data_IF_290412007233
#
_entry.id   IF_290412007233
#
_cell.length_a   1.000
_cell.length_b   1.000
_cell.length_c   1.000
_cell.angle_alpha   90.00
_cell.angle_beta   90.00
_cell.angle_gamma   90.00
#
_symmetry.space_group_name_H-M   'P 1'
#
loop_
_entity.id
_entity.type
_entity.pdbx_description
1 polymer ?
#
# COMPACT_ATOMS: atom_id res chain seq x y z
N UNK A 1 -8.57 -71.25 23.98
CA UNK A 1 -9.43 -70.89 22.93
C UNK A 1 -9.91 -69.93 22.64
N UNK A 2 -10.72 -68.62 23.56
CA UNK A 2 -11.22 -68.23 23.57
C UNK A 2 -10.16 -66.70 22.83
N UNK A 3 -8.63 -66.79 23.79
CA UNK A 3 -7.82 -65.42 22.99
C UNK A 3 -7.49 -65.46 22.03
N UNK A 4 -7.22 -67.26 21.44
CA UNK A 4 -6.92 -67.51 20.06
C UNK A 4 -8.12 -67.32 18.99
N UNK A 5 -9.51 -66.99 19.61
CA UNK A 5 -10.97 -66.86 18.76
C UNK A 5 -10.60 -64.87 18.50
N UNK A 6 -10.26 -64.28 19.48
CA UNK A 6 -10.33 -62.84 19.56
C UNK A 6 -8.60 -62.61 18.39
N UNK A 7 -7.52 -63.27 18.24
CA UNK A 7 -6.46 -62.77 17.90
C UNK A 7 -6.98 -63.21 15.62
N UNK A 8 -7.51 -64.49 15.76
CA UNK A 8 -7.96 -65.01 14.26
C UNK A 8 -8.87 -63.77 14.39
N UNK A 9 -9.62 -63.25 14.75
CA UNK A 9 -10.75 -62.14 14.78
C UNK A 9 -10.25 -60.73 14.08
N UNK A 10 -8.99 -60.40 14.82
CA UNK A 10 -8.37 -59.07 14.25
C UNK A 10 -7.55 -59.66 13.44
N UNK A 11 -7.13 -60.73 13.25
CA UNK A 11 -6.40 -61.02 11.86
C UNK A 11 -7.02 -61.50 10.31
N UNK A 12 -8.04 -61.77 10.49
CA UNK A 12 -9.12 -61.31 9.46
C UNK A 12 -9.50 -59.81 8.80
N UNK A 13 -10.02 -59.03 10.26
CA UNK A 13 -10.16 -57.27 9.69
C UNK A 13 -8.87 -56.50 9.46
N UNK A 14 -7.74 -57.20 9.80
CA UNK A 14 -6.61 -56.34 9.31
C UNK A 14 -6.60 -56.06 7.66
N UNK A 15 -7.02 -57.49 6.95
CA UNK A 15 -7.04 -57.46 5.78
C UNK A 15 -7.30 -56.46 4.91
N UNK A 16 -8.12 -55.40 4.77
CA UNK A 16 -8.72 -54.25 4.41
C UNK A 16 -8.10 -53.25 4.04
N UNK A 17 -6.93 -52.91 3.88
CA UNK A 17 -6.27 -52.19 3.48
C UNK A 17 -6.33 -50.96 1.86
N UNK A 18 -7.59 -49.80 2.10
CA UNK A 18 -8.21 -49.04 1.64
C UNK A 18 -7.41 -48.50 0.65
N UNK A 19 -6.84 -48.92 -0.60
CA UNK A 19 -5.65 -47.95 -1.37
C UNK A 19 -6.54 -47.05 -1.84
N UNK A 20 -6.43 -45.46 -1.47
CA UNK A 20 -7.59 -44.84 -2.18
C UNK A 20 -7.11 -44.40 -3.59
N UNK A 21 -7.01 -44.85 -4.58
CA UNK A 21 -6.73 -44.08 -5.66
C UNK A 21 -7.82 -43.25 -6.17
N UNK A 22 -6.95 -42.44 -6.88
CA UNK A 22 -7.80 -41.01 -7.20
C UNK A 22 -7.63 -40.84 -8.66
N UNK A 23 -9.25 -41.22 -9.28
CA UNK A 23 -9.08 -41.24 -10.76
C UNK A 23 -9.72 -40.22 -11.14
N UNK A 24 -8.61 -39.98 -12.75
CA UNK A 24 -9.39 -38.71 -13.23
C UNK A 24 -10.01 -39.03 -14.71
N UNK A 25 -10.51 -38.33 -15.48
CA UNK A 25 -10.58 -38.64 -17.17
C UNK A 25 -12.05 -36.70 -16.91
N UNK A 26 -11.34 -36.85 -18.44
CA UNK A 26 -11.77 -35.34 -19.35
C UNK A 26 -13.05 -35.77 -20.24
N UNK A 27 -14.34 -35.30 -20.08
CA UNK A 27 -16.01 -35.11 -20.38
C UNK A 27 -15.98 -34.94 -22.21
N UNK A 28 -16.71 -35.23 -23.13
CA UNK A 28 -17.00 -34.46 -24.14
C UNK A 28 -17.09 -32.87 -24.48
N UNK A 29 -17.22 -32.42 -23.14
CA UNK A 29 -17.05 -31.34 -22.95
C UNK A 29 -16.11 -30.15 -22.67
N UNK A 30 -15.10 -31.17 -22.12
CA UNK A 30 -13.86 -30.69 -22.15
C UNK A 30 -13.56 -30.70 -20.55
N UNK A 31 -14.59 -30.93 -19.70
CA UNK A 31 -14.91 -30.96 -18.35
C UNK A 31 -13.92 -31.78 -17.16
N UNK A 32 -12.58 -31.31 -16.57
CA UNK A 32 -12.24 -32.63 -15.55
C UNK A 32 -13.11 -33.20 -14.67
N UNK A 33 -12.76 -34.22 -14.40
CA UNK A 33 -13.67 -34.93 -13.51
C UNK A 33 -12.90 -35.92 -12.65
N UNK A 34 -13.05 -35.71 -11.31
CA UNK A 34 -12.12 -36.52 -10.16
C UNK A 34 -13.13 -37.65 -9.96
N UNK A 35 -12.89 -39.36 -9.43
CA UNK A 35 -13.32 -39.96 -8.82
C UNK A 35 -12.40 -40.77 -7.40
N UNK A 36 -13.26 -41.47 -6.58
CA UNK A 36 -12.65 -42.68 -5.80
C UNK A 36 -13.01 -43.95 -6.51
N UNK A 37 -13.50 -43.90 -7.06
CA UNK A 37 -13.99 -45.62 -8.55
C UNK A 37 -13.44 -45.20 -9.12
N UNK A 38 -13.17 -45.94 -10.45
CA UNK A 38 -12.98 -46.37 -11.76
C UNK A 38 -14.18 -46.28 -12.50
N UNK A 39 -14.31 -45.22 -13.27
CA UNK A 39 -15.58 -45.47 -14.32
C UNK A 39 -16.19 -46.09 -15.28
N UNK A 40 -17.22 -46.75 -15.07
CA UNK A 40 -17.72 -48.10 -15.68
C UNK A 40 -17.77 -48.14 -17.13
N UNK A 41 -17.81 -46.69 -17.68
CA UNK A 41 -18.02 -45.93 -19.31
C UNK A 41 -16.87 -45.43 -20.18
N UNK A 42 -15.58 -45.26 -19.51
CA UNK A 42 -14.54 -44.29 -20.26
C UNK A 42 -13.26 -45.19 -20.22
N UNK A 43 -13.10 -45.16 -21.93
CA UNK A 43 -11.78 -46.16 -21.99
C UNK A 43 -10.29 -45.28 -21.64
N UNK A 44 -10.25 -43.74 -21.28
CA UNK A 44 -9.43 -43.32 -21.55
C UNK A 44 -9.42 -42.26 -19.57
N UNK A 45 -9.13 -43.18 -18.50
CA UNK A 45 -9.18 -42.30 -17.08
C UNK A 45 -7.69 -42.82 -17.26
N UNK A 46 -6.94 -41.59 -16.22
CA UNK A 46 -5.71 -41.46 -15.43
C UNK A 46 -6.26 -41.89 -14.21
N UNK A 47 -5.43 -42.96 -13.98
CA UNK A 47 -4.86 -42.84 -12.34
C UNK A 47 -4.05 -41.68 -11.74
N UNK A 48 -3.90 -40.67 -10.77
CA UNK A 48 -3.08 -39.88 -10.60
C UNK A 48 -2.02 -41.12 -9.43
N UNK A 49 -0.92 -40.47 -10.04
CA UNK A 49 0.13 -40.56 -9.28
C UNK A 49 0.35 -39.91 -8.01
N UNK A 50 0.77 -40.78 -7.28
CA UNK A 50 0.96 -39.83 -5.85
C UNK A 50 2.41 -39.09 -6.47
N UNK A 51 3.09 -37.80 -6.17
CA UNK A 51 4.01 -37.03 -6.15
C UNK A 51 4.77 -37.23 -4.82
N UNK A 52 5.65 -38.03 -5.10
CA UNK A 52 6.69 -38.86 -3.74
C UNK A 52 6.54 -36.90 -3.32
N UNK A 53 6.83 -37.06 -1.95
CA UNK A 53 7.27 -35.97 -0.99
C UNK A 53 9.14 -35.73 -1.28
N UNK A 54 8.89 -34.40 -1.92
CA UNK A 54 10.44 -33.99 -1.79
C UNK A 54 10.88 -32.96 -0.64
N UNK A 55 11.87 -33.53 0.13
CA UNK A 55 11.91 -33.03 1.31
C UNK A 55 12.82 -31.52 0.97
N UNK A 56 14.17 -31.55 0.14
CA UNK A 56 14.50 -30.84 -0.49
C UNK A 56 13.88 -29.65 -0.80
N UNK A 57 12.60 -30.23 -1.89
CA UNK A 57 11.96 -28.75 -2.22
C UNK A 57 11.17 -27.99 -1.09
N UNK A 58 10.63 -28.92 -0.39
CA UNK A 58 9.88 -27.46 0.65
C UNK A 58 10.66 -27.07 1.44
N UNK A 59 11.99 -27.42 1.99
CA UNK A 59 13.24 -26.80 2.89
C UNK A 59 13.65 -25.65 1.97
N UNK A 60 13.32 -25.63 0.81
CA UNK A 60 14.05 -24.62 -0.59
C UNK A 60 12.61 -23.62 0.28
N UNK A 61 11.67 -23.83 -0.07
CA UNK A 61 10.37 -22.86 -0.08
C UNK A 61 9.88 -22.66 1.20
N UNK A 62 9.97 -23.05 2.14
CA UNK A 62 10.35 -22.80 3.63
C UNK A 62 11.56 -21.83 3.60
N UNK A 63 12.64 -21.87 3.62
CA UNK A 63 13.45 -20.47 3.22
C UNK A 63 13.40 -19.41 2.63
N UNK A 64 12.79 -19.96 1.38
CA UNK A 64 12.53 -18.57 1.12
C UNK A 64 11.44 -17.68 1.23
N UNK A 65 10.46 -18.10 1.96
CA UNK A 65 8.81 -17.85 2.66
C UNK A 65 9.75 -16.78 3.75
N UNK A 66 10.48 -17.56 4.43
CA UNK A 66 11.29 -17.00 5.53
C UNK A 66 12.04 -15.54 5.24
N UNK A 67 12.94 -15.54 4.22
CA UNK A 67 13.32 -14.45 3.04
C UNK A 67 12.36 -13.38 3.21
N UNK A 68 11.73 -14.14 2.43
CA UNK A 68 10.15 -12.98 1.88
C UNK A 68 9.89 -12.35 2.76
N UNK A 69 9.57 -12.67 4.14
CA UNK A 69 8.94 -12.36 5.38
C UNK A 69 10.22 -11.52 6.23
N UNK A 70 11.11 -11.15 5.93
CA UNK A 70 12.00 -10.88 7.03
C UNK A 70 12.08 -9.29 6.34
N UNK A 71 12.01 -9.50 4.96
CA UNK A 71 12.37 -8.43 3.80
C UNK A 71 11.19 -7.46 3.67
N UNK A 72 9.94 -8.32 4.02
CA UNK A 72 8.62 -7.20 4.58
C UNK A 72 8.88 -6.49 5.15
N UNK A 73 8.98 -7.02 6.35
CA UNK A 73 9.13 -6.37 7.82
C UNK A 73 10.34 -5.56 7.74
N UNK A 74 11.50 -5.99 6.96
CA UNK A 74 12.78 -4.49 6.94
C UNK A 74 11.98 -3.01 6.48
N UNK A 75 11.45 -3.67 5.13
CA UNK A 75 10.32 -2.31 4.60
C UNK A 75 9.62 -1.38 5.28
N UNK A 76 8.71 -2.42 6.02
CA UNK A 76 7.57 -1.73 6.97
C UNK A 76 8.38 -0.76 8.13
N UNK A 77 9.74 -1.18 8.78
CA UNK A 77 9.99 -0.97 9.64
C UNK A 77 10.89 0.63 9.11
N UNK A 78 11.39 0.35 7.81
CA UNK A 78 12.22 1.44 7.12
C UNK A 78 11.16 2.90 6.77
N UNK A 79 10.27 2.05 6.02
CA UNK A 79 8.76 2.93 5.66
C UNK A 79 8.40 3.94 7.49
N UNK A 80 7.96 3.07 8.63
CA UNK A 80 7.36 3.80 9.47
C UNK A 80 8.66 4.86 10.41
N UNK A 81 10.14 4.54 10.11
CA UNK A 81 11.09 5.50 10.53
C UNK A 81 10.74 6.85 9.38
N UNK A 82 11.09 7.04 8.22
CA UNK A 82 10.72 7.65 7.45
C UNK A 82 9.52 9.02 7.72
N UNK A 83 8.67 8.06 8.16
CA UNK A 83 7.63 8.40 8.08
C UNK A 83 7.77 9.31 9.55
N UNK A 84 8.81 8.74 10.76
CA UNK A 84 8.77 9.46 11.92
C UNK A 84 9.46 10.55 11.88
N UNK A 85 10.66 10.52 10.87
CA UNK A 85 11.23 11.78 10.59
C UNK A 85 11.36 12.92 9.86
N UNK A 86 10.04 12.44 9.12
CA UNK A 86 9.10 13.44 7.77
C UNK A 86 8.05 14.29 9.06
N UNK A 87 7.49 13.38 9.95
CA UNK A 87 6.60 14.46 10.87
C UNK A 87 7.41 14.91 12.09
N UNK A 88 8.53 14.26 12.48
CA UNK A 88 9.46 15.31 12.76
C UNK A 88 10.03 16.73 12.13
N UNK A 89 10.21 16.58 11.23
CA UNK A 89 10.93 17.67 10.46
C UNK A 89 9.42 18.55 9.96
N UNK A 90 8.36 18.56 9.85
CA UNK A 90 6.81 19.24 9.99
C UNK A 90 7.08 19.64 10.89
N UNK A 91 7.23 18.86 12.18
CA UNK A 91 6.63 19.71 13.49
C UNK A 91 7.90 20.70 13.55
N UNK A 92 9.15 20.47 12.97
CA UNK A 92 9.99 21.50 13.38
C UNK A 92 10.56 22.85 12.91
N UNK A 93 9.53 22.67 11.29
CA UNK A 93 9.12 23.62 10.38
C UNK A 93 7.98 24.59 11.19
N UNK A 94 6.99 24.05 11.17
CA UNK A 94 5.73 24.72 11.95
C UNK A 94 6.29 25.27 13.27
N UNK A 95 7.15 25.08 14.05
CA UNK A 95 7.76 25.60 15.30
C UNK A 95 8.34 26.98 14.63
N UNK A 96 9.35 26.69 13.65
CA UNK A 96 9.65 28.22 13.27
C UNK A 96 9.18 29.20 12.77
N UNK A 97 8.13 28.66 11.88
CA UNK A 97 7.25 29.58 10.94
C UNK A 97 6.38 29.79 12.51
N UNK A 98 5.81 29.25 13.29
CA UNK A 98 5.26 29.64 14.28
C UNK A 98 6.14 30.78 15.18
N UNK A 99 7.32 30.53 15.36
CA UNK A 99 8.26 31.52 16.06
C UNK A 99 8.29 33.13 15.39
N UNK A 100 8.72 33.25 14.25
CA UNK A 100 8.95 33.64 12.81
C UNK A 100 7.57 34.71 13.13
N UNK A 101 5.86 34.21 12.81
CA UNK A 101 4.62 34.87 13.29
C UNK A 101 4.59 35.68 14.39
N UNK A 102 5.25 35.34 15.50
CA UNK A 102 5.09 35.71 16.79
C UNK A 102 6.10 36.68 17.04
N UNK A 103 7.44 36.33 16.41
CA UNK A 103 7.88 37.74 16.43
C UNK A 103 7.58 38.68 15.64
N UNK A 104 7.07 38.82 14.61
CA UNK A 104 6.54 39.63 13.34
C UNK A 104 5.45 40.33 14.27
N UNK A 105 4.38 39.77 14.78
CA UNK A 105 3.27 40.32 15.51
C UNK A 105 3.59 41.34 16.56
N UNK A 106 4.75 40.43 17.62
CA UNK A 106 5.37 41.33 18.75
C UNK A 106 5.80 43.01 17.85
N UNK A 107 6.56 43.01 16.45
CA UNK A 107 7.05 44.13 16.09
C UNK A 107 6.11 45.22 15.91
N UNK A 108 5.29 44.42 14.93
CA UNK A 108 3.91 45.05 14.58
C UNK A 108 3.12 45.91 15.46
N UNK A 109 2.90 45.55 16.80
CA UNK A 109 2.48 45.60 18.28
C UNK A 109 3.19 47.28 18.51
N UNK A 110 4.64 46.69 18.76
CA UNK A 110 5.76 47.87 19.63
C UNK A 110 5.53 49.29 18.25
N UNK A 111 5.35 48.84 16.86
CA UNK A 111 5.19 49.92 15.72
C UNK A 111 4.05 50.82 15.84
N UNK A 112 2.72 50.17 16.52
CA UNK A 112 1.24 50.93 16.45
C UNK A 112 1.26 51.96 18.03
N UNK A 113 2.64 52.06 18.88
CA UNK A 113 2.14 52.87 20.01
C UNK A 113 2.62 54.09 19.59
N UNK A 114 2.96 54.60 18.55
CA UNK A 114 2.83 56.06 18.51
C UNK A 114 1.65 56.76 18.10
N UNK A 115 0.85 57.84 18.93
CA UNK A 115 -0.67 58.22 18.41
C UNK A 115 -0.31 59.31 17.29
N UNK A 116 -0.96 59.42 16.25
CA UNK A 116 -1.54 61.09 15.69
C UNK A 116 -1.51 62.27 16.25
N UNK A 117 -0.88 62.74 16.29
CA UNK A 117 -0.78 64.25 16.53
C UNK A 117 0.13 65.30 16.15
N UNK A 118 0.22 66.51 15.44
CA UNK A 118 -1.16 67.11 15.17
C UNK A 118 -0.60 67.11 13.92
N UNK A 119 -2.35 68.12 13.31
CA UNK A 119 -2.25 69.08 12.24
C UNK A 119 -2.39 70.58 12.46
N UNK A 120 -1.39 71.41 12.11
CA UNK A 120 -1.60 72.78 11.68
C UNK A 120 -0.85 72.93 10.11
N UNK A 121 -2.28 73.24 9.32
CA UNK A 121 -2.49 74.03 8.34
C UNK A 121 -1.50 75.12 7.98
N UNK A 122 -1.07 74.99 6.96
CA UNK A 122 -1.11 76.12 6.11
C UNK A 122 -0.91 76.00 4.27
N UNK A 123 -1.83 76.04 3.25
CA UNK A 123 -2.52 77.37 2.85
C UNK A 123 -1.40 77.61 1.43
N UNK A 124 -1.77 77.26 0.37
CA UNK A 124 -1.96 78.05 -0.65
C UNK A 124 -0.64 79.26 -1.23
N UNK A 125 -0.20 78.48 -2.61
CA UNK A 125 -0.15 78.96 -3.79
C UNK A 125 0.94 78.46 -4.59
N UNK A 126 0.02 78.52 -5.76
CA UNK A 126 1.40 78.27 -7.52
C UNK A 126 0.83 76.69 -8.43
N UNK A 127 -0.13 77.36 -8.80
CA UNK A 127 -0.70 76.62 -9.79
C UNK A 127 0.53 76.48 -11.03
N UNK A 128 0.34 75.11 -11.48
CA UNK A 128 1.05 74.52 -12.28
C UNK A 128 1.28 75.40 -13.60
N UNK A 129 2.22 74.47 -15.03
CA UNK A 129 1.33 73.61 -16.06
C UNK A 129 2.32 72.78 -16.54
N UNK A 130 1.40 71.60 -17.57
CA UNK A 130 1.78 71.22 -18.46
C UNK A 130 3.21 69.78 -18.08
N UNK A 131 2.74 68.62 -18.84
CA UNK A 131 2.34 67.88 -20.11
C UNK A 131 2.53 66.58 -20.00
N UNK A 132 1.28 65.90 -20.30
CA UNK A 132 1.19 64.53 -21.22
C UNK A 132 2.49 63.40 -21.08
N UNK A 133 1.45 62.14 -21.35
CA UNK A 133 0.66 61.65 -22.21
C UNK A 133 0.07 60.25 -21.84
N UNK A 134 -1.06 59.84 -22.31
CA UNK A 134 -1.70 58.12 -22.31
C UNK A 134 -0.63 57.14 -23.14
N UNK A 135 -0.29 55.76 -23.23
CA UNK A 135 -2.33 54.69 -23.01
C UNK A 135 -1.46 53.38 -22.26
N UNK A 136 -2.59 52.45 -22.44
CA UNK A 136 -3.03 51.43 -21.20
C UNK A 136 -2.10 50.66 -21.33
N UNK A 137 -2.26 49.59 -20.20
CA UNK A 137 -1.81 48.24 -19.63
C UNK A 137 -1.96 46.91 -20.38
N UNK A 138 -1.17 46.32 -21.08
CA UNK A 138 -1.71 45.35 -22.18
C UNK A 138 -2.17 43.80 -20.70
N UNK A 139 -3.38 43.60 -21.18
CA UNK A 139 -4.11 42.06 -20.87
C UNK A 139 -3.47 40.69 -21.02
N UNK A 140 -2.79 40.62 -20.15
CA UNK A 140 -2.03 38.91 -20.46
C UNK A 140 -3.49 37.95 -20.32
N UNK A 141 -3.50 37.89 -22.30
CA UNK A 141 -3.90 36.58 -22.73
C UNK A 141 -2.39 35.87 -22.70
N UNK A 142 -2.28 34.43 -22.20
CA UNK A 142 -2.07 33.26 -22.58
C UNK A 142 -2.47 31.66 -22.02
N UNK A 143 -3.47 31.20 -21.85
CA UNK A 143 -3.66 30.04 -22.56
C UNK A 143 -3.10 29.30 -22.20
N UNK A 144 -3.42 28.72 -20.71
CA UNK A 144 -3.47 27.03 -21.03
C UNK A 144 -4.39 26.02 -21.93
N UNK A 145 -3.43 25.48 -22.93
CA UNK A 145 -3.71 24.73 -24.04
C UNK A 145 -3.21 23.05 -23.09
N UNK A 146 -3.88 22.48 -22.71
CA UNK A 146 -4.82 21.08 -23.05
C UNK A 146 -3.46 20.31 -22.73
N UNK A 147 -3.77 19.55 -21.94
CA UNK A 147 -4.43 17.70 -22.19
C UNK A 147 -4.50 17.42 -23.69
N UNK A 148 -3.52 16.12 -23.93
CA UNK A 148 -3.37 15.43 -24.68
C UNK A 148 -2.77 14.15 -24.07
#
# INVERSE_FOLDING_TARGET
MRRLFIILMILVFSGSSVFAEIYSWTDEKGVKHYSSTPPENKADYRKSNEVPYNAEADEAQAQAYQQWLEQKQREESEKALEKEKQAEEKKKEQEKKGEKKQEGAEKAKSGAEKPPAETEKAQVDGEKPQIETEPPPPQNQQKRRRNF
#
